data_IF_137820941212
#
_entry.id   IF_137820941212
#
_cell.length_a   1.000
_cell.length_b   1.000
_cell.length_c   1.000
_cell.angle_alpha   90.00
_cell.angle_beta   90.00
_cell.angle_gamma   90.00
#
_symmetry.space_group_name_H-M   'P 1'
#
loop_
_entity.id
_entity.type
_entity.pdbx_description
1 polymer ?
#
# COMPACT_ATOMS: atom_id res chain seq x y z
N UNK A 1 -8.88 0.26 5.06
CA UNK A 1 -9.85 1.21 4.26
C UNK A 1 -9.93 2.60 4.55
N UNK A 2 -8.73 2.99 5.47
CA UNK A 2 -8.35 4.43 5.06
C UNK A 2 -7.18 4.53 4.21
N UNK A 3 -6.69 4.39 3.47
CA UNK A 3 -5.62 4.42 2.46
C UNK A 3 -5.54 4.10 1.10
N UNK A 4 -7.27 3.39 1.02
CA UNK A 4 -7.73 2.96 -0.27
C UNK A 4 -8.43 3.75 -0.91
N UNK A 5 -8.52 5.14 -1.04
CA UNK A 5 -8.69 5.97 -1.47
C UNK A 5 -7.59 6.84 -2.41
N UNK A 6 -6.26 7.00 -1.74
CA UNK A 6 -5.18 7.45 -2.11
C UNK A 6 -4.68 6.32 -3.39
N UNK A 7 -4.55 5.90 -3.16
CA UNK A 7 -4.01 4.32 -4.38
C UNK A 7 -4.96 4.92 -5.59
N UNK A 8 -5.86 4.93 -5.91
CA UNK A 8 -7.40 5.19 -6.79
C UNK A 8 -7.13 6.38 -7.55
N UNK A 9 -6.93 7.35 -6.75
CA UNK A 9 -6.48 8.74 -7.75
C UNK A 9 -5.25 8.99 -8.28
N UNK A 10 -3.96 8.21 -7.31
CA UNK A 10 -2.53 8.08 -8.28
C UNK A 10 -2.92 6.95 -9.45
N UNK A 11 -3.69 6.20 -9.04
CA UNK A 11 -3.90 5.27 -10.38
C UNK A 11 -4.78 6.03 -11.51
N UNK A 12 -5.48 7.07 -11.68
CA UNK A 12 -6.28 8.23 -12.25
C UNK A 12 -5.22 8.20 -12.72
N UNK A 13 -4.41 9.14 -12.33
CA UNK A 13 -3.04 10.23 -12.53
C UNK A 13 -1.99 9.07 -13.58
N UNK A 14 -1.93 7.80 -13.05
CA UNK A 14 -0.83 7.31 -13.94
C UNK A 14 -1.69 6.71 -15.14
N UNK A 15 -2.83 6.23 -15.04
CA UNK A 15 -3.24 6.14 -16.71
C UNK A 15 -3.18 7.19 -17.78
N UNK A 16 -3.76 8.18 -16.82
CA UNK A 16 -3.58 9.70 -17.88
C UNK A 16 -1.65 9.77 -18.34
N UNK A 17 -0.95 9.45 -17.73
CA UNK A 17 0.50 9.30 -18.11
C UNK A 17 1.06 7.99 -19.43
N UNK A 18 0.37 7.37 -19.60
CA UNK A 18 0.16 5.95 -20.73
C UNK A 18 2.09 5.54 -20.14
N UNK A 19 1.59 4.89 -19.07
CA UNK A 19 2.90 3.82 -18.69
C UNK A 19 3.06 2.52 -18.36
N UNK A 20 4.35 2.61 -19.45
CA UNK A 20 4.39 0.89 -19.27
C UNK A 20 5.15 0.46 -18.10
N UNK A 21 4.02 -0.50 -17.42
CA UNK A 21 4.35 -0.56 -15.98
C UNK A 21 5.18 -1.91 -15.86
N UNK A 22 5.61 -2.93 -17.26
CA UNK A 22 6.08 -3.99 -17.26
C UNK A 22 7.71 -4.22 -17.19
N UNK A 23 8.00 -3.08 -17.76
CA UNK A 23 9.71 -3.19 -17.96
C UNK A 23 10.28 -1.37 -17.49
N UNK A 24 11.12 -1.48 -16.37
CA UNK A 24 11.98 -0.20 -16.22
C UNK A 24 12.31 0.36 -16.90
N UNK A 25 13.06 -0.17 -18.52
CA UNK A 25 13.59 0.62 -19.27
C UNK A 25 12.76 1.86 -19.55
N UNK A 26 11.32 1.43 -20.27
CA UNK A 26 10.54 2.52 -20.64
C UNK A 26 10.34 3.77 -19.66
N UNK A 27 10.42 3.74 -18.46
CA UNK A 27 9.88 4.74 -17.46
C UNK A 27 10.81 6.31 -18.10
N UNK A 28 9.97 7.40 -18.88
CA UNK A 28 11.04 8.66 -19.12
C UNK A 28 10.38 9.46 -18.14
N UNK A 29 10.57 9.60 -16.54
CA UNK A 29 9.90 10.45 -16.05
C UNK A 29 11.28 11.68 -15.53
N UNK A 30 11.05 12.86 -15.41
CA UNK A 30 11.67 13.74 -15.35
C UNK A 30 11.69 14.72 -13.54
N UNK A 31 12.60 15.43 -13.33
CA UNK A 31 12.19 15.68 -11.86
C UNK A 31 11.33 16.67 -11.53
N UNK A 32 10.58 17.44 -12.68
CA UNK A 32 8.98 17.96 -12.80
C UNK A 32 7.88 16.91 -11.68
N UNK A 33 8.00 15.27 -12.93
CA UNK A 33 7.28 14.93 -12.31
C UNK A 33 7.35 14.13 -10.98
N UNK A 34 8.71 14.22 -10.54
CA UNK A 34 8.77 13.53 -9.05
C UNK A 34 8.16 14.90 -7.89
N UNK A 35 8.57 15.93 -8.77
CA UNK A 35 7.84 17.26 -7.45
C UNK A 35 6.48 17.26 -7.49
N UNK A 36 5.48 16.74 -8.36
CA UNK A 36 4.54 16.64 -8.64
C UNK A 36 3.77 15.45 -7.70
N UNK A 37 4.78 14.67 -8.13
CA UNK A 37 4.20 13.37 -7.12
C UNK A 37 3.85 13.33 -5.72
N UNK A 38 5.00 13.73 -5.70
CA UNK A 38 5.55 14.15 -3.79
C UNK A 38 4.70 15.17 -3.64
N UNK A 39 4.18 16.43 -3.97
CA UNK A 39 3.49 17.34 -3.49
C UNK A 39 2.00 16.81 -3.64
N UNK A 40 1.59 16.05 -4.52
CA UNK A 40 0.51 15.37 -3.95
C UNK A 40 0.06 14.03 -3.73
N UNK A 41 0.80 13.63 -2.94
CA UNK A 41 1.47 12.88 -2.14
C UNK A 41 0.97 13.44 -0.61
N UNK A 42 1.82 14.75 -0.45
CA UNK A 42 1.42 15.36 0.75
C UNK A 42 0.04 16.27 1.03
N UNK A 43 -0.71 16.65 -0.08
CA UNK A 43 -1.52 17.20 0.12
C UNK A 43 -2.61 16.46 0.13
N UNK A 44 -2.71 14.99 -0.29
CA UNK A 44 -3.89 14.26 -0.09
C UNK A 44 -3.46 13.40 1.50
N UNK A 45 -2.49 13.67 1.65
CA UNK A 45 -2.04 12.50 3.28
C UNK A 45 -2.69 14.13 4.03
N UNK A 46 -2.50 15.24 4.32
CA UNK A 46 -3.80 16.09 4.92
C UNK A 46 -4.86 16.34 4.43
N UNK A 47 -5.45 16.21 3.37
CA UNK A 47 -6.60 15.89 3.24
C UNK A 47 -7.53 14.74 4.06
N UNK A 48 -6.89 13.75 3.81
CA UNK A 48 -7.06 12.58 4.37
C UNK A 48 -6.94 12.60 5.68
N UNK A 49 -6.36 13.00 6.57
CA UNK A 49 -5.93 13.65 7.78
C UNK A 49 -7.38 14.24 8.54
N UNK A 50 -7.49 15.60 7.65
CA UNK A 50 -8.61 16.19 8.04
C UNK A 50 -9.87 15.57 7.54
N UNK A 51 -10.19 15.11 7.01
CA UNK A 51 -11.69 14.20 6.51
C UNK A 51 -11.67 12.77 7.92
N UNK A 52 -10.87 12.58 8.52
CA UNK A 52 -10.52 11.34 9.36
C UNK A 52 -11.04 12.61 10.82
N UNK A 53 -10.32 13.50 10.89
CA UNK A 53 -10.64 14.53 12.26
C UNK A 53 -12.37 15.36 12.10
N UNK A 54 -12.65 14.98 11.08
CA UNK A 54 -14.15 15.55 10.95
C UNK A 54 -15.30 14.33 11.09
N UNK A 55 -15.19 13.34 10.76
CA UNK A 55 -15.92 12.18 10.66
C UNK A 55 -15.94 11.24 11.92
N UNK A 56 -16.38 11.37 12.87
CA UNK A 56 -16.70 10.13 14.00
C UNK A 56 -17.61 8.62 13.63
N UNK A 57 -18.55 8.72 12.31
CA UNK A 57 -19.44 8.08 12.76
C UNK A 57 -18.98 7.16 11.33
N UNK A 58 -18.11 6.91 11.19
CA UNK A 58 -17.73 5.34 10.02
C UNK A 58 -18.01 4.66 10.56
N UNK A 59 -17.82 4.40 12.01
CA UNK A 59 -18.36 2.75 12.91
C UNK A 59 -19.92 2.50 12.43
N UNK A 60 -20.85 3.34 12.02
CA UNK A 60 -22.33 2.85 11.64
C UNK A 60 -22.20 2.26 10.19
N UNK A 61 -22.05 2.82 9.32
CA UNK A 61 -21.66 2.36 7.90
C UNK A 61 -21.16 0.74 7.38
N UNK A 62 -20.51 0.31 9.00
CA UNK A 62 -20.31 -1.06 8.55
C UNK A 62 -21.28 -1.79 9.58
N UNK A 63 -22.29 -1.79 10.25
CA UNK A 63 -23.18 -2.44 10.71
C UNK A 63 -24.17 -3.68 9.72
N UNK A 64 -24.03 -2.49 8.31
CA UNK A 64 -25.16 -3.26 7.61
C UNK A 64 -24.06 -4.30 6.29
N UNK A 65 -22.96 -4.69 6.69
CA UNK A 65 -22.20 -5.47 5.97
C UNK A 65 -22.75 -7.05 5.99
N UNK A 66 -23.18 -7.01 4.39
CA UNK A 66 -23.73 -8.36 3.67
C UNK A 66 -22.38 -9.13 3.76
N UNK A 67 -22.93 -10.36 3.30
CA UNK A 67 -21.41 -11.74 3.24
C UNK A 67 -21.33 -11.21 2.36
N UNK A 68 -22.06 -10.66 0.89
CA UNK A 68 -21.39 -10.21 -0.12
C UNK A 68 -19.93 -9.05 -0.34
N UNK A 69 -20.19 -8.38 0.86
CA UNK A 69 -18.84 -7.51 1.43
C UNK A 69 -18.32 -7.92 1.81
N UNK A 70 -18.15 -8.97 2.24
CA UNK A 70 -16.69 -10.13 2.83
C UNK A 70 -15.94 -10.49 1.78
N UNK A 71 -16.71 -10.57 0.70
CA UNK A 71 -15.56 -10.99 -0.79
C UNK A 71 -14.75 -9.94 -1.23
N UNK A 72 -15.77 -8.78 -1.30
CA UNK A 72 -15.52 -7.89 -1.75
C UNK A 72 -14.18 -7.30 -1.19
N UNK A 73 -14.35 -7.51 0.44
CA UNK A 73 -13.40 -6.87 0.87
C UNK A 73 -11.58 -7.05 1.04
N UNK A 74 -12.06 -8.68 0.65
CA UNK A 74 -11.14 -9.41 0.83
C UNK A 74 -9.77 -9.08 -0.51
N UNK A 75 -10.79 -9.40 -2.01
CA UNK A 75 -10.43 -9.29 -2.97
C UNK A 75 -9.61 -7.95 -3.02
N UNK A 76 -10.35 -6.92 -2.50
CA UNK A 76 -9.57 -5.13 -2.85
C UNK A 76 -8.40 -5.38 -1.56
N UNK A 77 -8.80 -5.85 -1.00
CA UNK A 77 -7.19 -6.03 0.42
C UNK A 77 -6.33 -6.93 -0.27
N UNK A 78 -6.36 -7.94 -1.10
CA UNK A 78 -5.89 -9.27 -1.23
C UNK A 78 -4.53 -8.75 -2.50
N UNK A 79 -5.50 -8.45 -3.41
CA UNK A 79 -5.35 -8.06 -4.80
C UNK A 79 -5.44 -6.79 -5.26
N UNK A 80 -6.54 -5.96 -5.28
CA UNK A 80 -6.55 -4.64 -6.02
C UNK A 80 -5.38 -3.75 -5.08
N UNK A 81 -5.17 -3.77 -4.16
CA UNK A 81 -4.35 -3.09 -3.08
C UNK A 81 -2.73 -2.76 -3.21
N UNK A 82 -2.72 -4.31 -3.45
CA UNK A 82 -0.82 -4.40 -3.54
C UNK A 82 -0.73 -4.26 -4.76
N UNK A 83 -1.41 -4.62 -5.85
CA UNK A 83 -1.26 -4.29 -7.29
C UNK A 83 -0.76 -2.48 -7.38
N UNK A 84 -1.79 -1.88 -7.04
CA UNK A 84 -1.70 -0.47 -6.83
C UNK A 84 -0.60 0.23 -5.89
N UNK A 85 -0.25 -0.57 -4.96
CA UNK A 85 1.08 -0.13 -4.06
C UNK A 85 2.06 -0.26 -4.67
N UNK A 86 2.51 -1.58 -5.65
CA UNK A 86 3.39 -2.08 -6.28
C UNK A 86 3.52 -0.96 -7.23
N UNK A 87 2.77 -0.92 -8.19
CA UNK A 87 2.91 0.13 -9.32
C UNK A 87 3.38 1.85 -8.78
N UNK A 88 2.77 1.69 -7.59
CA UNK A 88 3.33 3.50 -7.12
C UNK A 88 4.63 3.68 -6.38
N UNK A 89 4.68 2.55 -5.78
CA UNK A 89 6.00 2.69 -5.17
C UNK A 89 7.37 1.21 -5.67
N UNK A 90 6.75 1.14 -6.61
CA UNK A 90 8.28 -0.08 -7.32
C UNK A 90 8.53 0.76 -8.59
N UNK A 91 7.19 0.46 -9.15
CA UNK A 91 7.09 1.05 -10.17
C UNK A 91 6.90 2.49 -10.86
N UNK A 92 6.82 3.31 -10.18
CA UNK A 92 7.04 4.84 -10.09
C UNK A 92 8.05 5.06 -9.37
N UNK A 93 7.93 5.25 -7.85
CA UNK A 93 8.86 5.75 -6.73
C UNK A 93 10.12 5.59 -6.87
N UNK A 94 10.20 4.21 -7.13
CA UNK A 94 12.20 3.99 -7.02
C UNK A 94 12.52 3.51 -8.18
N UNK A 95 11.40 3.54 -9.20
CA UNK A 95 12.19 4.04 -10.79
C UNK A 95 12.45 5.87 -11.26
N UNK A 96 11.59 6.35 -10.23
CA UNK A 96 12.10 8.19 -10.25
C UNK A 96 13.09 8.38 -9.50
N UNK A 97 13.59 7.69 -7.87
CA UNK A 97 14.78 8.10 -7.25
C UNK A 97 16.11 7.31 -7.73
N UNK A 98 16.05 6.16 -8.61
CA UNK A 98 17.15 5.62 -8.92
C UNK A 98 17.34 6.85 -10.38
N UNK A 99 16.87 7.29 -11.07
CA UNK A 99 17.13 8.59 -11.71
C UNK A 99 18.14 9.75 -10.86
N UNK A 100 18.08 10.01 -9.20
CA UNK A 100 18.85 10.89 -8.74
C UNK A 100 19.48 10.49 -7.61
N UNK A 101 19.56 8.84 -7.00
CA UNK A 101 20.74 8.48 -5.83
C UNK A 101 20.78 7.09 -6.90
N UNK A 102 21.57 6.62 -5.80
CA UNK A 102 21.88 5.06 -6.30
C UNK A 102 20.63 4.06 -5.81
N UNK A 103 20.67 2.55 -6.38
CA UNK A 103 19.74 1.52 -6.67
C UNK A 103 19.60 1.05 -4.60
N UNK A 104 20.99 1.26 -4.09
CA UNK A 104 20.35 0.97 -2.62
C UNK A 104 19.11 2.39 -1.94
N UNK A 105 19.92 3.61 -2.09
CA UNK A 105 19.51 4.74 -1.44
C UNK A 105 18.01 4.74 -1.66
N UNK A 106 17.51 4.61 -3.14
CA UNK A 106 15.88 4.63 -3.98
C UNK A 106 15.46 3.65 -3.00
N UNK A 107 15.61 2.37 -2.57
CA UNK A 107 14.94 1.35 -2.02
C UNK A 107 14.81 2.40 -0.56
N UNK A 108 16.06 2.33 -0.31
CA UNK A 108 15.53 3.13 1.22
C UNK A 108 14.60 3.74 2.10
N UNK A 109 14.61 4.87 0.79
CA UNK A 109 13.92 5.98 0.78
C UNK A 109 12.59 5.77 0.23
N UNK A 110 12.02 5.03 -0.84
CA UNK A 110 10.80 4.31 -1.00
C UNK A 110 10.43 3.03 -0.21
N UNK A 111 11.02 2.48 1.01
CA UNK A 111 10.65 1.70 1.95
C UNK A 111 10.43 2.40 3.75
N UNK A 112 10.87 3.81 3.61
CA UNK A 112 10.39 4.94 4.68
C UNK A 112 8.99 5.37 4.40
N UNK A 113 9.10 5.97 2.79
CA UNK A 113 7.82 6.45 2.47
C UNK A 113 7.14 5.34 2.55
N UNK A 114 6.67 4.14 2.22
CA UNK A 114 5.79 2.93 1.99
C UNK A 114 5.26 2.98 3.68
N UNK A 115 6.41 2.79 4.19
CA UNK A 115 6.34 2.26 6.04
C UNK A 115 5.54 3.74 6.98
N UNK A 116 5.67 4.74 5.94
CA UNK A 116 4.73 5.72 7.27
C UNK A 116 3.38 6.49 6.44
N UNK A 117 3.20 5.75 5.23
CA UNK A 117 1.65 6.01 4.45
C UNK A 117 0.43 5.26 5.16
N UNK A 118 1.51 3.80 5.57
CA UNK A 118 0.21 3.07 6.93
C UNK A 118 -0.01 3.38 8.06
N UNK A 119 -0.70 3.49 8.81
CA UNK A 119 -1.39 3.79 9.98
C UNK A 119 -1.30 2.62 10.50
N UNK A 120 -0.27 2.19 11.54
CA UNK A 120 -0.30 1.29 12.54
C UNK A 120 -0.31 2.02 13.91
N UNK A 121 -0.57 0.94 14.97
CA UNK A 121 -1.00 1.47 16.59
C UNK A 121 0.27 1.20 17.14
N UNK A 122 1.45 0.46 16.57
CA UNK A 122 2.74 -0.56 17.67
C UNK A 122 4.10 -0.36 16.61
N UNK A 123 5.00 0.37 16.97
CA UNK A 123 6.51 0.66 16.56
C UNK A 123 7.06 -0.63 15.77
N UNK A 124 6.90 -1.32 16.20
CA UNK A 124 7.55 -3.08 15.73
C UNK A 124 6.77 -3.36 14.66
N UNK A 125 5.40 -3.22 14.22
CA UNK A 125 4.83 -2.94 12.94
C UNK A 125 5.37 -2.07 11.90
N UNK A 126 5.93 -1.16 12.31
CA UNK A 126 6.44 0.16 11.30
C UNK A 126 7.73 -0.73 10.79
N UNK A 127 8.38 -1.04 11.92
CA UNK A 127 9.90 -1.64 11.81
C UNK A 127 9.46 -2.57 10.43
N UNK A 128 8.27 -3.76 10.67
CA UNK A 128 8.18 -4.92 9.81
C UNK A 128 7.73 -4.58 8.56
N UNK A 129 7.40 -3.54 8.26
CA UNK A 129 6.75 -3.34 6.95
C UNK A 129 7.82 -2.52 6.51
N UNK A 130 8.83 -1.53 6.95
CA UNK A 130 9.97 -1.56 6.59
C UNK A 130 10.81 -2.19 5.76
N UNK A 131 11.20 -3.76 6.56
CA UNK A 131 12.06 -4.51 5.79
C UNK A 131 11.19 -5.51 5.10
N UNK A 132 9.75 -5.20 4.98
CA UNK A 132 9.29 -5.76 3.68
C UNK A 132 9.00 -4.85 2.32
N UNK A 133 8.88 -4.21 2.90
CA UNK A 133 9.00 -3.02 1.73
C UNK A 133 10.44 -2.64 1.06
N UNK A 134 11.52 -2.84 1.94
CA UNK A 134 12.60 -3.13 1.55
C UNK A 134 12.65 -4.39 0.50
N UNK A 135 12.40 -5.52 1.03
CA UNK A 135 12.96 -6.90 0.14
C UNK A 135 12.13 -6.70 -1.42
N UNK A 136 11.11 -5.96 -1.50
CA UNK A 136 10.02 -6.17 -2.30
C UNK A 136 10.98 -4.81 -3.32
N UNK A 137 10.97 -4.13 -3.09
CA UNK A 137 12.23 -3.08 -3.23
C UNK A 137 12.97 -3.37 -4.01
N UNK A 138 14.35 -4.43 -3.12
CA UNK A 138 15.06 -5.03 -3.90
C UNK A 138 14.98 -5.99 -5.20
N UNK A 139 13.63 -6.91 -4.66
CA UNK A 139 13.28 -7.69 -5.72
C UNK A 139 12.84 -6.84 -7.12
N UNK A 140 12.40 -5.93 -7.08
CA UNK A 140 11.97 -5.00 -8.14
C UNK A 140 12.87 -4.68 -8.59
N UNK A 141 13.88 -4.46 -8.43
CA UNK A 141 15.36 -4.24 -8.88
C UNK A 141 15.77 -5.47 -9.56
N UNK A 142 16.05 -6.41 -9.19
CA UNK A 142 16.57 -7.85 -9.39
C UNK A 142 15.49 -8.22 -10.70
N UNK A 143 14.68 -8.36 -10.45
CA UNK A 143 13.75 -8.63 -11.60
C UNK A 143 13.28 -7.77 -13.15
N UNK A 144 13.42 -6.43 -12.74
CA UNK A 144 13.25 -5.43 -13.48
C UNK A 144 11.35 -5.53 -13.76
N UNK A 145 10.91 -6.14 -12.68
CA UNK A 145 9.59 -6.29 -12.83
C UNK A 145 8.63 -6.14 -11.69
N UNK A 146 7.27 -5.73 -11.55
CA UNK A 146 6.17 -5.36 -10.63
C UNK A 146 5.76 -6.87 -10.63
N UNK A 147 5.22 -7.67 -11.57
CA UNK A 147 4.62 -8.65 -11.19
C UNK A 147 5.24 -9.76 -9.95
N UNK A 148 6.30 -9.58 -9.89
CA UNK A 148 7.09 -10.78 -8.66
C UNK A 148 6.17 -10.28 -7.45
N UNK A 149 6.62 -8.61 -7.39
CA UNK A 149 6.59 -8.07 -6.13
C UNK A 149 5.14 -7.86 -5.95
N UNK A 150 3.98 -8.21 -6.80
CA UNK A 150 2.67 -7.67 -6.87
C UNK A 150 1.97 -9.49 -6.13
N UNK A 151 2.90 -10.15 -6.38
CA UNK A 151 2.48 -11.53 -5.91
C UNK A 151 3.16 -12.05 -4.37
N UNK A 152 4.13 -11.53 -4.32
CA UNK A 152 4.45 -11.68 -3.12
C UNK A 152 3.71 -10.89 -2.57
N UNK A 153 3.79 -9.57 -2.19
CA UNK A 153 2.68 -8.76 -1.64
C UNK A 153 1.23 -9.55 -1.28
N UNK A 154 0.29 -9.97 -2.58
CA UNK A 154 -0.59 -10.42 -2.17
C UNK A 154 -0.87 -11.64 -1.27
N UNK A 155 0.30 -12.34 -1.33
CA UNK A 155 0.56 -13.36 -0.91
C UNK A 155 0.48 -12.99 1.13
N UNK A 156 2.01 -12.45 1.32
CA UNK A 156 1.69 -11.57 2.61
C UNK A 156 0.36 -10.81 3.18
N UNK A 157 -0.84 -10.05 2.12
CA UNK A 157 -1.96 -9.86 2.96
C UNK A 157 -2.56 -10.67 3.05
N UNK A 158 -2.68 -11.82 2.34
CA UNK A 158 -3.41 -13.20 2.35
C UNK A 158 -3.29 -13.56 3.78
N UNK A 159 -1.86 -14.10 3.95
CA UNK A 159 -1.54 -14.61 5.32
C UNK A 159 -2.04 -13.72 6.56
N UNK A 160 -2.06 -12.49 6.41
CA UNK A 160 -2.45 -11.31 7.65
C UNK A 160 -3.50 -11.40 7.78
N UNK A 161 -4.59 -11.90 6.48
CA UNK A 161 -5.98 -11.70 7.08
C UNK A 161 -6.60 -13.06 7.08
N UNK A 162 -5.87 -14.25 7.05
CA UNK A 162 -5.59 -15.45 7.73
C UNK A 162 -5.63 -15.56 9.49
N UNK A 163 -4.68 -14.67 9.65
CA UNK A 163 -3.61 -14.75 10.75
C UNK A 163 -4.83 -14.05 11.90
N UNK A 164 -5.69 -12.68 11.31
CA UNK A 164 -6.18 -11.61 11.51
C UNK A 164 -7.82 -12.51 12.12
N UNK A 165 -8.57 -13.08 11.12
CA UNK A 165 -9.78 -14.14 11.37
C UNK A 165 -9.62 -15.22 12.15
N UNK A 166 -8.18 -16.30 12.80
CA UNK A 166 -7.56 -17.09 13.67
C UNK A 166 -8.18 -16.26 14.97
N UNK A 167 -6.97 -14.96 14.83
CA UNK A 167 -6.81 -14.81 16.37
C UNK A 167 -8.60 -14.10 16.17
N UNK A 168 -9.45 -13.55 15.85
CA UNK A 168 -10.58 -12.68 16.10
C UNK A 168 -11.58 -13.82 16.38
N UNK A 169 -11.29 -15.38 15.86
CA UNK A 169 -12.78 -16.51 16.25
C UNK A 169 -12.05 -16.61 17.69
N UNK A 170 -10.39 -16.98 17.92
CA UNK A 170 -10.11 -16.97 18.97
C UNK A 170 -10.80 -16.47 20.36
N UNK A 171 -10.44 -15.10 20.32
CA UNK A 171 -10.68 -14.05 21.34
C UNK A 171 -11.82 -14.35 21.30
N UNK A 172 -13.40 -14.56 20.45
CA UNK A 172 -14.56 -14.64 20.84
C UNK A 172 -14.87 -15.83 21.46
N UNK A 173 -14.02 -17.50 21.08
CA UNK A 173 -14.73 -18.57 21.83
C UNK A 173 -13.90 -18.01 23.64
N UNK A 174 -12.99 -17.37 23.90
CA UNK A 174 -12.07 -17.48 25.27
C UNK A 174 -13.32 -16.65 26.26
N UNK A 175 -13.61 -15.48 25.29
CA UNK A 175 -15.03 -14.38 25.87
C UNK A 175 -16.41 -15.06 26.45
N UNK A 176 -16.97 -16.29 25.47
CA UNK A 176 -17.93 -17.29 25.58
C UNK A 176 -17.51 -18.03 26.54
N UNK A 177 -16.36 -18.60 27.13
CA UNK A 177 -15.76 -19.80 27.78
C UNK A 177 -15.67 -18.72 29.39
N UNK A 178 -15.53 -17.37 29.09
CA UNK A 178 -14.79 -16.50 30.40
C UNK A 178 -16.49 -16.00 30.79
N UNK A 179 -17.57 -15.71 30.63
CA UNK A 179 -18.68 -15.25 30.75
C UNK A 179 -19.82 -16.00 30.75
#
# INVERSE_FOLDING_TARGET
MKQEISVIFIFIYLMVTRVDLLNINNFNYSKKDFFLFFINSLIFFIINYLLELKNNNYKYLFKNISKKSIYLYLFKGIIFIPILEEILYRGILISILIKIFNSYIAVIISSIIFMFQHKFYNFYQYIFLFLIAMILGIYFLIFNSIIPTILIHSVINMANYIYFIKNYKNNKKKEWENG
#
